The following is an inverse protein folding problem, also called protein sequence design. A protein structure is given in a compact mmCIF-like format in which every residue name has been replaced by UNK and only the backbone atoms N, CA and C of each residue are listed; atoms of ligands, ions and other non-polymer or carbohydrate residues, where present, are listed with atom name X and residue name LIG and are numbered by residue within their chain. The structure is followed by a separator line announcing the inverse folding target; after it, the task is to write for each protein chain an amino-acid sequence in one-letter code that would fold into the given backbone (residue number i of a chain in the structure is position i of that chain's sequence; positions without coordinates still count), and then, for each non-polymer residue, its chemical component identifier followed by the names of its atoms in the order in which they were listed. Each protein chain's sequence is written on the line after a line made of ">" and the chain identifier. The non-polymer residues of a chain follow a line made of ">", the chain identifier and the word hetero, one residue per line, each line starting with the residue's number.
data_IF_379492537840
#
_entry.id   IF_379492537840
#
_cell.length_a   1.000
_cell.length_b   1.000
_cell.length_c   1.000
_cell.angle_alpha   90.00
_cell.angle_beta   90.00
_cell.angle_gamma   90.00
#
_symmetry.space_group_name_H-M   'P 1'
#
loop_
_entity.id
_entity.type
_entity.pdbx_description
1 polymer ?
#
# COMPACT_ATOMS: atom_id res chain seq x y z
N UNK A 1 11.67 -20.38 18.42
CA UNK A 1 12.05 -19.35 17.15
C UNK A 1 13.43 -19.82 16.84
N UNK A 2 13.39 -19.81 15.44
CA UNK A 2 14.31 -20.50 14.76
C UNK A 2 15.28 -19.05 13.96
N UNK A 3 16.49 -19.02 13.55
CA UNK A 3 16.77 -17.99 12.41
C UNK A 3 17.28 -18.79 11.12
N UNK A 4 17.04 -18.10 9.72
CA UNK A 4 17.11 -18.98 8.78
C UNK A 4 17.94 -17.75 7.98
N UNK A 5 19.41 -18.19 7.01
CA UNK A 5 19.47 -17.28 6.40
C UNK A 5 18.99 -17.73 4.66
N UNK A 6 18.78 -16.46 4.12
CA UNK A 6 18.02 -16.80 3.12
C UNK A 6 19.01 -16.07 1.68
N UNK A 7 19.26 -16.65 1.12
CA UNK A 7 20.01 -15.70 -0.36
C UNK A 7 19.55 -14.97 -0.95
N UNK A 8 20.15 -13.73 -1.75
CA UNK A 8 19.57 -13.03 -2.67
C UNK A 8 18.78 -13.39 -3.54
N UNK A 9 17.43 -13.26 -3.87
CA UNK A 9 16.64 -13.90 -5.16
C UNK A 9 15.94 -15.08 -4.91
N UNK A 10 16.33 -15.54 -3.40
CA UNK A 10 15.57 -16.47 -3.16
C UNK A 10 13.81 -16.60 -2.60
N UNK A 11 13.09 -16.93 -3.08
CA UNK A 11 11.85 -16.83 -2.64
C UNK A 11 11.78 -17.55 -0.94
N UNK A 12 10.90 -16.54 -0.43
CA UNK A 12 10.55 -17.31 0.81
C UNK A 12 9.41 -17.48 1.41
N UNK A 13 8.43 -17.06 0.60
CA UNK A 13 6.81 -17.54 0.51
C UNK A 13 6.16 -16.79 -1.08
N UNK A 14 5.17 -18.23 -1.21
CA UNK A 14 4.78 -17.64 -2.63
C UNK A 14 2.94 -17.27 -2.90
N UNK A 15 2.92 -15.95 -3.59
CA UNK A 15 1.20 -15.89 -3.17
C UNK A 15 0.61 -17.22 -3.57
N UNK A 16 -0.97 -16.68 -2.37
CA UNK A 16 -1.68 -17.98 -2.67
C UNK A 16 -1.46 -19.21 -2.14
N UNK A 17 0.22 -19.86 -1.24
CA UNK A 17 0.18 -20.71 -0.61
C UNK A 17 -0.19 -20.28 0.84
N UNK A 18 -0.54 -21.28 1.53
CA UNK A 18 -0.90 -21.77 3.02
C UNK A 18 0.25 -20.93 3.77
N UNK A 19 -0.13 -19.64 4.66
CA UNK A 19 0.51 -19.55 5.76
C UNK A 19 0.35 -20.01 6.74
N UNK A 20 2.12 -20.99 7.24
CA UNK A 20 2.02 -21.63 7.94
C UNK A 20 3.66 -21.39 8.76
N UNK A 21 4.08 -20.42 8.57
CA UNK A 21 5.04 -19.89 9.37
C UNK A 21 4.99 -18.51 9.10
N UNK A 22 5.57 -17.41 10.12
CA UNK A 22 5.72 -16.09 10.11
C UNK A 22 7.56 -15.92 9.76
N UNK A 23 8.09 -15.14 9.25
CA UNK A 23 9.09 -14.27 9.46
C UNK A 23 8.98 -12.50 9.85
N UNK A 24 10.12 -12.63 10.82
CA UNK A 24 10.46 -10.93 10.93
C UNK A 24 12.15 -11.30 9.75
N UNK A 25 12.20 -9.49 9.44
CA UNK A 25 13.36 -9.57 9.08
C UNK A 25 14.47 -8.86 9.72
N UNK A 26 15.26 -9.85 10.19
CA UNK A 26 16.51 -9.44 11.40
C UNK A 26 17.59 -8.03 10.32
N UNK A 27 17.85 -8.99 9.73
CA UNK A 27 18.84 -8.25 8.37
C UNK A 27 18.29 -8.14 7.31
N UNK A 28 18.75 -7.61 5.94
CA UNK A 28 18.73 -7.10 4.98
C UNK A 28 17.53 -7.14 4.76
N UNK A 29 16.84 -7.43 3.03
CA UNK A 29 15.97 -6.50 2.65
C UNK A 29 14.93 -7.54 2.00
N UNK A 30 13.48 -7.48 1.77
CA UNK A 30 13.10 -8.59 1.44
C UNK A 30 11.97 -7.75 0.73
N UNK A 31 11.49 -8.30 -0.84
CA UNK A 31 10.26 -7.56 -1.61
C UNK A 31 9.64 -8.48 -1.61
N UNK A 32 8.26 -7.69 -1.04
CA UNK A 32 6.67 -8.18 -1.16
C UNK A 32 5.82 -7.75 -2.74
N UNK A 33 5.91 -8.61 -3.32
CA UNK A 33 5.41 -8.33 -4.90
C UNK A 33 4.25 -9.18 -5.42
N UNK A 34 3.82 -8.58 -5.99
CA UNK A 34 2.58 -9.24 -6.81
C UNK A 34 2.74 -8.83 -8.49
N UNK A 35 1.94 -9.05 -9.21
CA UNK A 35 1.78 -8.61 -10.69
C UNK A 35 1.68 -7.39 -10.74
N UNK A 36 2.01 -6.36 -9.78
CA UNK A 36 1.24 -5.18 -9.53
C UNK A 36 2.27 -4.02 -9.09
N UNK A 37 2.03 -5.07 -8.08
CA UNK A 37 3.19 -3.71 -6.83
C UNK A 37 4.45 -4.94 -6.46
N UNK A 38 5.25 -3.53 -5.75
CA UNK A 38 6.88 -4.10 -5.06
C UNK A 38 6.69 -3.21 -3.60
N UNK A 39 6.66 -4.16 -2.69
CA UNK A 39 7.18 -3.40 -1.53
C UNK A 39 8.12 -3.37 -0.80
N UNK A 40 9.00 -2.67 -0.48
CA UNK A 40 10.05 -2.86 0.07
C UNK A 40 10.05 -3.29 1.85
N UNK A 41 10.43 -4.47 2.31
CA UNK A 41 10.70 -4.47 3.86
C UNK A 41 11.54 -5.00 3.95
N UNK A 42 12.19 -3.57 4.98
CA UNK A 42 13.76 -3.95 5.67
C UNK A 42 13.80 -4.51 6.76
N UNK A 43 14.64 -4.34 8.08
CA UNK A 43 14.77 -5.12 9.27
C UNK A 43 12.71 -4.38 10.16
N UNK A 44 13.33 -5.72 10.90
CA UNK A 44 11.59 -5.80 11.86
C UNK A 44 10.45 -5.66 11.18
N UNK A 45 10.24 -5.87 9.77
CA UNK A 45 8.98 -6.36 8.78
C UNK A 45 8.60 -7.57 9.38
N UNK A 46 7.57 -8.03 9.30
CA UNK A 46 6.91 -8.89 9.53
C UNK A 46 5.98 -9.61 8.02
N UNK A 47 6.40 -11.19 7.83
CA UNK A 47 6.19 -11.75 6.67
C UNK A 47 4.84 -12.82 6.95
N UNK A 48 3.56 -12.71 6.96
CA UNK A 48 2.97 -14.14 7.20
C UNK A 48 2.05 -13.27 7.83
N UNK A 49 1.95 -12.45 9.28
CA UNK A 49 0.95 -11.54 9.67
C UNK A 49 0.05 -11.40 9.81
N UNK A 50 -0.44 -10.51 8.64
CA UNK A 50 -0.84 -9.72 7.88
C UNK A 50 -1.78 -10.58 7.04
N UNK A 51 -1.82 -11.94 6.47
CA UNK A 51 -1.94 -12.52 5.12
C UNK A 51 -3.43 -13.21 5.45
N UNK A 52 -3.69 -13.37 6.73
CA UNK A 52 -4.69 -14.63 7.07
C UNK A 52 -4.54 -15.98 6.76
N UNK A 53 -4.81 -16.85 5.78
CA UNK A 53 -4.74 -18.05 5.38
C UNK A 53 -3.92 -18.38 4.08
N UNK A 54 -3.39 -17.27 3.69
CA UNK A 54 -2.78 -17.67 2.01
C UNK A 54 -2.19 -16.60 1.99
N UNK A 55 -0.74 -16.54 1.32
CA UNK A 55 -0.19 -15.17 1.12
C UNK A 55 -0.85 -14.81 -0.04
N UNK A 56 -0.98 -13.42 0.12
CA UNK A 56 -1.64 -12.32 -0.70
C UNK A 56 -0.36 -11.78 -2.17
N UNK A 57 0.73 -12.41 -1.82
CA UNK A 57 1.90 -11.64 -2.43
C UNK A 57 3.09 -12.68 -2.28
N UNK A 58 4.14 -12.74 -3.45
CA UNK A 58 5.00 -13.73 -3.39
C UNK A 58 6.13 -12.50 -2.45
N UNK A 59 7.03 -12.57 -1.65
CA UNK A 59 8.34 -12.65 -0.86
C UNK A 59 9.58 -13.29 -1.48
N UNK A 60 10.58 -12.19 -1.35
CA UNK A 60 11.73 -12.66 -2.58
C UNK A 60 12.64 -11.59 -1.95
N UNK A 61 14.04 -12.47 -0.98
CA UNK A 61 15.12 -11.41 -0.63
C UNK A 61 15.81 -10.74 -1.87
N UNK A 62 16.25 -9.58 -1.88
CA UNK A 62 17.28 -8.86 -2.61
C UNK A 62 18.24 -8.48 -2.76
N UNK A 63 18.70 -9.35 -1.41
CA UNK A 63 20.14 -9.42 -0.70
C UNK A 63 19.91 -10.42 0.16
N UNK A 64 21.31 -10.83 0.79
CA UNK A 64 21.64 -11.63 1.43
C UNK A 64 21.02 -11.77 2.66
N UNK A 65 19.68 -12.14 3.63
CA UNK A 65 19.36 -11.83 4.49
C UNK A 65 19.23 -12.67 5.60
N UNK A 66 18.88 -12.33 6.67
CA UNK A 66 18.74 -13.00 7.86
C UNK A 66 16.61 -13.13 8.93
N UNK A 67 15.94 -13.89 8.61
CA UNK A 67 14.87 -13.92 8.73
C UNK A 67 14.88 -15.13 10.16
N UNK A 68 14.18 -14.22 11.31
CA UNK A 68 13.67 -15.38 12.26
C UNK A 68 12.34 -15.68 12.44
N UNK A 69 12.29 -17.05 12.52
CA UNK A 69 10.97 -18.08 11.78
C UNK A 69 10.01 -18.69 12.97
N UNK A 70 9.32 -18.18 12.86
CA UNK A 70 8.10 -18.82 13.99
C UNK A 70 6.91 -19.50 13.03
N UNK A 71 6.88 -20.55 13.32
CA UNK A 71 5.78 -22.10 13.31
C UNK A 71 4.38 -20.77 13.96
N UNK A 72 3.49 -21.01 12.85
CA UNK A 72 1.83 -20.13 13.39
C UNK A 72 0.95 -20.12 12.47
N UNK A 73 0.11 -21.20 12.62
CA UNK A 73 -0.92 -21.75 11.60
C UNK A 73 -2.16 -21.34 12.54
N UNK A 74 -2.21 -20.96 13.68
CA UNK A 74 -3.40 -20.38 14.12
C UNK A 74 -2.97 -19.48 15.33
N UNK A 75 -3.99 -18.52 15.88
CA UNK A 75 -3.79 -17.86 17.12
C UNK A 75 -3.39 -18.18 18.55
N UNK A 76 -3.66 -19.92 18.59
CA UNK A 76 -2.96 -20.47 19.37
C UNK A 76 -2.15 -20.85 19.63
N UNK A 77 -0.80 -20.65 18.19
CA UNK A 77 0.13 -21.13 18.26
C UNK A 77 0.96 -19.39 18.50
N UNK A 78 0.23 -18.59 18.23
CA UNK A 78 0.74 -17.10 18.06
C UNK A 78 0.79 -17.08 20.11
N UNK A 79 -0.10 -17.78 20.32
CA UNK A 79 -0.55 -17.48 22.15
C UNK A 79 0.79 -18.45 22.46
N UNK A 80 1.20 -19.41 22.09
CA UNK A 80 2.29 -20.43 22.77
C UNK A 80 3.73 -19.40 22.66
N UNK A 81 3.93 -18.84 21.46
CA UNK A 81 5.07 -18.03 21.01
C UNK A 81 5.43 -16.96 22.05
N UNK A 82 3.79 -15.85 22.46
CA UNK A 82 4.40 -15.11 22.99
C UNK A 82 4.63 -14.84 24.75
N UNK A 83 3.61 -16.03 24.97
CA UNK A 83 3.47 -16.83 27.02
C UNK A 83 4.48 -16.68 27.33
N UNK A 84 4.74 -15.53 28.57
CA UNK A 84 5.32 -15.49 29.19
C UNK A 84 6.61 -15.09 29.14
N UNK A 85 6.20 -14.31 27.31
CA UNK A 85 7.49 -13.82 27.07
C UNK A 85 7.57 -12.41 26.67
N UNK A 86 7.82 -11.38 27.42
CA UNK A 86 7.35 -9.94 27.57
C UNK A 86 8.27 -9.13 26.44
N UNK A 87 9.10 -9.85 25.87
CA UNK A 87 10.22 -9.14 24.94
C UNK A 87 9.37 -9.79 23.40
N UNK A 88 9.19 -10.94 23.77
CA UNK A 88 8.47 -11.38 22.34
C UNK A 88 7.49 -10.69 22.02
N UNK A 89 6.00 -10.39 22.63
CA UNK A 89 5.43 -9.68 23.00
C UNK A 89 5.59 -8.23 22.31
N UNK A 90 6.29 -7.39 22.50
CA UNK A 90 6.76 -6.09 22.49
C UNK A 90 7.62 -5.97 20.77
N UNK A 91 8.37 -6.72 20.31
CA UNK A 91 8.84 -7.30 19.29
C UNK A 91 7.88 -7.12 18.02
N UNK A 92 6.44 -8.61 18.42
CA UNK A 92 5.79 -8.60 17.48
C UNK A 92 4.67 -7.46 17.49
N UNK A 93 4.07 -7.25 18.59
CA UNK A 93 3.32 -5.90 18.26
C UNK A 93 3.94 -4.80 17.53
N UNK A 94 5.54 -4.49 18.26
CA UNK A 94 5.30 -3.21 17.69
C UNK A 94 6.26 -3.34 15.83
N UNK A 95 6.39 -4.89 15.09
CA UNK A 95 6.39 -5.03 14.07
C UNK A 95 4.76 -4.89 12.96
N UNK A 96 4.52 -5.56 13.88
CA UNK A 96 2.77 -5.47 13.64
C UNK A 96 2.68 -4.35 13.02
N UNK A 97 2.40 -3.08 13.82
CA UNK A 97 2.09 -1.79 14.29
C UNK A 97 2.69 -0.84 12.64
N UNK A 98 4.17 -1.11 13.08
CA UNK A 98 5.42 -0.85 12.01
C UNK A 98 4.80 -0.88 10.65
N UNK A 99 4.67 -2.52 10.39
CA UNK A 99 4.49 -2.51 9.00
C UNK A 99 2.95 -1.92 8.24
N UNK A 100 2.06 -2.12 9.49
CA UNK A 100 0.47 -1.27 9.43
C UNK A 100 0.75 0.03 8.93
N UNK A 101 1.75 0.95 9.61
CA UNK A 101 1.87 2.17 9.10
C UNK A 101 2.85 2.50 8.18
N UNK A 102 3.62 1.57 7.51
CA UNK A 102 4.01 1.88 6.73
C UNK A 102 3.18 1.82 5.24
N UNK A 103 2.62 0.76 5.33
CA UNK A 103 1.56 0.62 4.32
C UNK A 103 0.44 1.15 3.93
N UNK A 104 -0.07 2.05 4.97
CA UNK A 104 -1.14 3.07 4.95
C UNK A 104 -0.41 4.56 4.52
N UNK A 105 1.04 4.38 4.80
CA UNK A 105 1.91 5.69 4.66
C UNK A 105 1.80 5.79 3.28
N UNK A 106 1.89 4.76 2.39
CA UNK A 106 2.66 4.13 1.22
C UNK A 106 0.78 4.44 0.29
N UNK A 107 -0.02 3.82 0.64
CA UNK A 107 -1.23 3.68 0.35
C UNK A 107 -2.00 5.30 0.22
N UNK A 108 -1.54 6.07 1.26
CA UNK A 108 -2.12 7.60 1.75
C UNK A 108 -0.77 8.47 0.21
N UNK A 109 0.04 8.01 -0.37
CA UNK A 109 0.41 8.70 -1.16
C UNK A 109 0.57 8.12 -2.70
N UNK A 110 0.13 6.83 -2.73
CA UNK A 110 -0.06 6.26 -4.01
C UNK A 110 -2.03 7.27 -4.39
N UNK A 111 -2.60 7.36 -2.90
CA UNK A 111 -4.23 7.81 -2.99
C UNK A 111 -4.00 9.54 -3.60
N UNK A 112 -3.06 10.39 -3.44
CA UNK A 112 -2.86 11.65 -3.42
C UNK A 112 -2.00 11.77 -5.02
N UNK A 113 -0.97 10.87 -5.00
CA UNK A 113 -1.05 11.14 -7.00
C UNK A 113 -2.16 10.32 -8.23
N UNK A 114 -2.99 9.53 -7.58
CA UNK A 114 -4.25 8.82 -8.19
C UNK A 114 -5.02 10.81 -8.33
N UNK A 115 -5.62 11.24 -7.44
CA UNK A 115 -6.54 12.36 -7.17
C UNK A 115 -5.69 13.48 -8.60
N UNK A 116 -4.16 13.76 -7.70
CA UNK A 116 -3.70 14.45 -8.64
C UNK A 116 -3.71 14.62 -10.60
N UNK A 117 -3.93 13.18 -10.49
CA UNK A 117 -3.28 12.55 -12.25
C UNK A 117 -5.18 12.88 -12.46
N UNK A 118 -6.15 12.28 -11.75
CA UNK A 118 -7.37 13.02 -12.14
C UNK A 118 -8.08 14.34 -12.27
N UNK A 119 -7.49 15.08 -11.20
CA UNK A 119 -7.20 16.74 -11.15
C UNK A 119 -7.09 17.69 -12.47
N UNK A 120 -5.67 16.65 -12.66
CA UNK A 120 -5.54 17.38 -14.23
C UNK A 120 -5.87 16.88 -15.44
N UNK A 121 -6.77 15.05 -15.57
CA UNK A 121 -7.53 14.95 -16.73
C UNK A 121 -8.62 15.89 -16.63
N UNK A 122 -9.00 16.04 -15.55
CA UNK A 122 -10.54 16.65 -15.34
C UNK A 122 -10.09 18.15 -16.09
N UNK A 123 -8.92 18.95 -15.74
CA UNK A 123 -8.92 20.47 -16.24
C UNK A 123 -8.35 20.19 -17.79
N UNK A 124 -8.24 19.25 -18.01
CA UNK A 124 -7.43 19.33 -19.56
C UNK A 124 -8.25 18.87 -20.30
N UNK A 125 -9.87 18.15 -20.06
CA UNK A 125 -11.13 17.46 -20.32
C UNK A 125 -11.82 19.29 -20.63
N UNK A 126 -12.29 19.71 -19.42
CA UNK A 126 -12.46 21.02 -19.34
C UNK A 126 -11.83 22.20 -20.38
N UNK A 127 -11.08 22.78 -20.60
CA UNK A 127 -9.76 23.29 -21.58
C UNK A 127 -10.38 22.55 -22.74
N UNK A 128 -10.56 21.45 -23.22
CA UNK A 128 -10.90 21.04 -24.63
C UNK A 128 -12.51 21.36 -25.15
N UNK A 129 -13.33 21.31 -24.02
CA UNK A 129 -15.03 21.86 -23.74
C UNK A 129 -15.10 23.10 -24.05
N UNK A 130 -14.12 23.95 -23.34
CA UNK A 130 -14.08 25.22 -23.40
C UNK A 130 -13.86 25.66 -25.00
N UNK A 131 -12.77 25.48 -25.75
CA UNK A 131 -12.22 25.38 -26.90
C UNK A 131 -12.83 25.15 -27.81
N UNK A 132 -13.57 24.10 -27.72
CA UNK A 132 -14.84 23.17 -28.80
C UNK A 132 -16.22 24.36 -28.70
N UNK A 133 -16.41 24.78 -27.91
CA UNK A 133 -17.76 25.78 -27.59
C UNK A 133 -17.25 26.94 -28.22
N UNK A 134 -15.82 27.78 -27.93
CA UNK A 134 -15.54 28.59 -28.59
C UNK A 134 -15.33 28.86 -29.82
N UNK A 135 -14.82 27.98 -30.34
CA UNK A 135 -14.72 27.39 -31.95
C UNK A 135 -15.67 27.00 -32.67
N UNK A 136 -16.78 26.56 -31.63
CA UNK A 136 -18.24 26.11 -32.60
C UNK A 136 -17.56 24.56 -33.28
N UNK A 137 -16.75 24.02 -32.84
CA UNK A 137 -16.39 22.82 -33.02
C UNK A 137 -16.90 21.08 -32.50
N UNK A 138 -17.29 20.25 -33.71
CA UNK A 138 -17.97 19.53 -32.26
C UNK A 138 -17.34 18.10 -31.51
N UNK A 139 -17.23 18.45 -30.32
CA UNK A 139 -16.50 18.04 -28.93
C UNK A 139 -16.46 16.13 -30.20
N UNK A 140 -15.06 15.66 -29.53
CA UNK A 140 -15.15 14.13 -29.94
C UNK A 140 -15.31 13.41 -27.92
N UNK A 141 -15.88 12.43 -28.36
CA UNK A 141 -16.26 11.80 -27.31
C UNK A 141 -15.02 11.45 -26.55
N UNK A 142 -14.32 11.32 -25.57
CA UNK A 142 -13.26 11.04 -24.73
C UNK A 142 -13.68 10.09 -24.06
N UNK A 143 -13.03 8.63 -23.11
CA UNK A 143 -12.93 8.41 -21.91
C UNK A 143 -12.83 8.70 -20.36
N UNK A 144 -13.21 9.04 -19.94
CA UNK A 144 -13.01 10.04 -18.58
C UNK A 144 -12.40 8.99 -17.44
N UNK A 145 -11.86 9.40 -16.81
CA UNK A 145 -11.16 8.15 -16.01
C UNK A 145 -12.08 8.44 -14.80
N UNK A 146 -12.72 6.99 -13.94
CA UNK A 146 -13.68 7.42 -13.18
C UNK A 146 -13.20 7.51 -11.82
N UNK A 147 -13.81 8.45 -10.89
CA UNK A 147 -13.52 9.00 -9.41
C UNK A 147 -12.74 7.79 -8.68
N UNK A 148 -12.04 7.67 -8.07
CA UNK A 148 -11.44 6.43 -7.31
C UNK A 148 -11.85 6.65 -5.54
N UNK A 149 -12.19 5.85 -5.73
CA UNK A 149 -13.00 6.12 -4.11
C UNK A 149 -12.07 4.95 -3.00
N UNK A 150 -10.97 5.93 -2.83
CA UNK A 150 -9.57 5.34 -1.31
C UNK A 150 -10.72 4.63 -0.22
N UNK A 151 -10.23 3.71 0.44
CA UNK A 151 -10.39 3.07 1.49
C UNK A 151 -10.40 4.03 2.55
N UNK A 152 -11.98 3.84 2.98
CA UNK A 152 -12.53 4.82 4.63
C UNK A 152 -11.59 4.92 5.86
N UNK A 153 -10.32 4.04 6.04
CA UNK A 153 -9.72 3.65 6.94
C UNK A 153 -8.41 4.72 6.71
N UNK A 154 -8.21 5.01 5.59
CA UNK A 154 -7.31 6.14 5.13
C UNK A 154 -7.68 7.79 5.15
N UNK A 155 -8.47 7.83 5.13
CA UNK A 155 -9.37 8.80 5.46
C UNK A 155 -9.39 9.24 6.78
N UNK A 156 -10.17 8.59 7.68
CA UNK A 156 -9.76 8.32 8.96
C UNK A 156 -8.33 8.47 9.44
N UNK A 157 -7.14 7.93 8.97
CA UNK A 157 -5.72 8.05 8.98
C UNK A 157 -5.05 9.46 8.61
N UNK A 158 -5.24 9.97 7.40
CA UNK A 158 -5.48 11.41 7.21
C UNK A 158 -5.40 12.03 7.76
N UNK A 159 -6.70 12.22 8.43
CA UNK A 159 -7.18 13.31 9.01
C UNK A 159 -6.99 13.45 10.63
N UNK A 160 -6.26 11.92 10.66
CA UNK A 160 -5.94 12.05 11.98
C UNK A 160 -4.50 12.03 12.09
N UNK A 161 -3.57 12.04 11.36
CA UNK A 161 -2.44 12.33 11.15
C UNK A 161 -2.00 13.81 10.47
N UNK A 162 -2.62 14.48 9.69
CA UNK A 162 -3.37 15.80 9.47
C UNK A 162 -3.26 16.66 10.86
N UNK A 163 -4.20 16.05 11.90
CA UNK A 163 -4.45 17.04 12.93
C UNK A 163 -3.55 16.52 14.59
N UNK A 164 -2.54 15.06 14.01
CA UNK A 164 -1.86 14.92 15.01
C UNK A 164 -0.43 14.30 14.42
N UNK A 165 -0.13 15.24 13.78
CA UNK A 165 1.23 14.35 13.20
C UNK A 165 2.21 14.75 13.86
N UNK A 166 2.01 15.13 15.04
CA UNK A 166 3.60 15.54 16.09
C UNK A 166 2.96 14.28 16.98
N UNK A 167 2.03 13.54 16.87
CA UNK A 167 1.73 12.46 18.39
C UNK A 167 1.79 10.99 18.24
N UNK A 168 1.88 10.23 16.64
CA UNK A 168 2.24 8.93 16.55
C UNK A 168 3.89 9.00 16.32
N UNK A 169 4.55 10.16 16.55
CA UNK A 169 5.96 9.95 16.88
C UNK A 169 6.30 10.02 18.37
N UNK A 170 6.87 8.29 18.59
CA UNK A 170 7.17 8.32 19.99
C UNK A 170 6.60 7.86 20.84
N UNK A 171 5.77 8.43 21.48
CA UNK A 171 5.41 8.30 23.04
C UNK A 171 4.40 7.76 23.04
N UNK A 172 2.98 8.21 22.00
CA UNK A 172 2.07 7.52 22.12
C UNK A 172 2.28 5.56 21.77
N UNK A 173 2.78 5.64 20.32
CA UNK A 173 3.30 3.88 20.00
C UNK A 173 4.16 3.30 21.12
N UNK A 174 4.76 3.86 22.27
CA UNK A 174 5.75 3.11 23.29
C UNK A 174 4.71 3.01 24.78
N UNK A 175 3.80 4.12 24.47
CA UNK A 175 2.76 4.26 25.50
C UNK A 175 1.56 2.77 25.13
N UNK A 176 1.22 2.59 23.90
CA UNK A 176 0.39 1.30 23.50
C UNK A 176 0.81 0.31 23.57
N UNK A 177 2.44 0.31 23.24
CA UNK A 177 2.58 -0.71 23.12
C UNK A 177 3.50 -1.56 24.40
N UNK A 178 3.84 -0.78 25.32
CA UNK A 178 3.46 -1.07 26.92
C UNK A 178 2.56 -1.49 27.65
N UNK A 179 0.76 -0.48 27.32
CA UNK A 179 -0.09 -1.01 27.77
C UNK A 179 -0.65 -2.71 27.21
N UNK A 180 -0.49 -2.99 25.49
CA UNK A 180 -0.65 -3.90 25.14
C UNK A 180 0.18 -5.55 25.65
N UNK A 181 1.53 -4.84 25.97
CA UNK A 181 2.34 -6.21 25.98
C UNK A 181 2.08 -6.72 27.59
N UNK A 182 1.31 -5.66 28.21
CA UNK A 182 1.46 -6.31 29.86
C UNK A 182 0.60 -7.76 29.78
N UNK A 183 -0.31 -8.19 28.91
CA UNK A 183 -1.48 -9.67 28.94
C UNK A 183 -1.37 -9.96 27.76
N UNK A 184 -1.23 -11.21 27.50
CA UNK A 184 -1.54 -11.62 26.38
C UNK A 184 -2.51 -11.75 25.15
N UNK A 185 -3.49 -11.08 26.28
CA UNK A 185 -4.74 -11.57 25.18
C UNK A 185 -4.77 -10.32 24.46
N UNK A 186 -4.79 -9.05 25.30
CA UNK A 186 -4.51 -7.72 24.57
C UNK A 186 -3.33 -7.49 23.92
N UNK A 187 -2.50 -8.65 23.94
CA UNK A 187 -1.38 -8.11 23.10
C UNK A 187 -1.49 -9.18 21.55
N UNK A 188 -2.41 -10.40 21.62
CA UNK A 188 -2.90 -11.09 20.62
C UNK A 188 -3.87 -10.05 19.50
N UNK A 189 -4.43 -9.76 21.00
CA UNK A 189 -5.25 -8.56 20.40
C UNK A 189 -5.28 -7.22 19.19
N UNK A 190 -4.21 -6.72 19.38
CA UNK A 190 -3.26 -5.62 19.14
C UNK A 190 -2.96 -6.43 18.05
N UNK A 191 -2.11 -7.25 17.74
CA UNK A 191 -2.04 -7.54 16.93
C UNK A 191 -2.69 -8.00 15.80
N UNK A 192 -3.48 -8.83 15.95
CA UNK A 192 -4.86 -9.42 14.99
C UNK A 192 -5.22 -8.76 14.59
N UNK A 193 -5.53 -7.14 15.23
CA UNK A 193 -6.33 -5.98 14.47
C UNK A 193 -5.24 -5.48 13.92
N UNK A 194 -3.97 -5.22 14.02
CA UNK A 194 -3.13 -4.65 13.10
C UNK A 194 -2.86 -5.04 11.61
N UNK A 195 -2.72 -7.00 11.94
CA UNK A 195 -2.75 -7.63 10.93
C UNK A 195 -3.74 -7.47 9.93
N UNK A 196 -5.38 -7.24 10.61
CA UNK A 196 -6.48 -6.89 9.76
C UNK A 196 -6.39 -5.97 8.68
N UNK A 197 -5.96 -4.90 9.44
CA UNK A 197 -6.00 -3.62 8.71
C UNK A 197 -4.74 -3.50 7.49
N UNK A 198 -3.67 -4.18 7.90
CA UNK A 198 -2.36 -4.47 7.21
C UNK A 198 -3.10 -5.27 5.56
N UNK A 199 -3.64 -5.93 5.99
CA UNK A 199 -3.96 -6.92 5.10
C UNK A 199 -5.39 -6.09 3.91
N UNK A 200 -6.10 -5.49 4.58
CA UNK A 200 -7.24 -4.35 3.75
C UNK A 200 -6.32 -3.37 3.14
N UNK A 201 -5.06 -2.57 3.39
CA UNK A 201 -4.61 -1.65 3.02
C UNK A 201 -3.57 -2.54 1.66
N UNK A 202 -3.03 -3.38 2.12
CA UNK A 202 -2.67 -4.45 0.93
C UNK A 202 -3.48 -4.57 -0.22
N UNK A 203 -4.64 -4.70 0.14
CA UNK A 203 -5.82 -5.28 -1.03
C UNK A 203 -5.90 -3.86 -1.59
N UNK A 204 -6.47 -2.86 -0.94
CA UNK A 204 -6.58 -1.64 -1.17
C UNK A 204 -4.96 -0.79 -2.44
N UNK A 205 -3.98 -0.98 -2.20
CA UNK A 205 -2.84 -0.89 -2.74
C UNK A 205 -3.16 -1.72 -4.50
N UNK A 206 -3.43 -3.44 -4.66
CA UNK A 206 -3.98 -3.81 -5.51
C UNK A 206 -4.96 -2.88 -6.45
N UNK A 207 -6.27 -2.93 -5.60
CA UNK A 207 -7.43 -2.59 -5.93
C UNK A 207 -6.94 -1.00 -6.99
N UNK A 208 -6.25 0.00 -6.29
CA UNK A 208 -5.22 0.95 -6.98
C UNK A 208 -4.72 0.87 -8.13
N UNK A 209 -3.97 0.13 -8.18
CA UNK A 209 -2.62 -0.04 -9.29
C UNK A 209 -3.83 -1.01 -10.37
N UNK A 210 -4.54 -1.95 -9.98
CA UNK A 210 -5.62 -2.19 -11.19
C UNK A 210 -6.33 -1.27 -11.83
N UNK A 211 -6.58 0.07 -10.90
CA UNK A 211 -7.49 1.23 -11.53
C UNK A 211 -6.53 2.04 -12.04
N UNK A 212 -4.95 2.32 -12.30
CA UNK A 212 -4.74 2.84 -12.92
C UNK A 212 -4.07 2.17 -14.05
N UNK A 213 -3.77 0.90 -14.08
CA UNK A 213 -4.04 -0.03 -15.59
C UNK A 213 -5.27 -0.02 -16.13
N UNK A 214 -6.23 0.16 -15.87
CA UNK A 214 -7.80 0.24 -16.59
C UNK A 214 -7.37 1.33 -17.24
N UNK A 215 -6.66 2.45 -16.67
CA UNK A 215 -6.93 4.36 -17.01
C UNK A 215 -5.37 4.48 -17.81
N UNK A 216 -4.44 3.29 -18.00
CA UNK A 216 -3.16 3.17 -19.00
C UNK A 216 -3.08 4.61 -20.10
N UNK A 217 -4.36 4.48 -20.37
CA UNK A 217 -4.20 4.92 -21.92
C UNK A 217 -4.08 6.44 -21.85
N UNK A 218 -5.38 6.75 -21.09
CA UNK A 218 -5.44 8.22 -20.44
C UNK A 218 -4.42 9.01 -20.00
N UNK A 219 -3.24 8.02 -18.90
CA UNK A 219 -2.38 8.48 -18.04
C UNK A 219 -1.29 8.44 -19.25
N UNK A 220 -1.12 7.85 -19.84
CA UNK A 220 0.23 7.57 -21.54
C UNK A 220 -0.49 8.96 -22.17
N UNK A 221 -1.77 9.54 -22.81
CA UNK A 221 -1.97 10.51 -23.80
C UNK A 221 -1.76 11.63 -22.62
N UNK A 222 -1.84 12.05 -21.36
CA UNK A 222 -1.48 12.59 -20.52
C UNK A 222 -0.17 13.30 -20.45
N UNK A 223 0.44 12.01 -19.98
CA UNK A 223 2.26 12.40 -20.08
C UNK A 223 2.93 12.21 -21.58
N UNK A 224 2.39 12.53 -22.60
CA UNK A 224 2.98 12.61 -23.69
C UNK A 224 2.59 13.80 -24.63
N UNK A 225 1.87 14.50 -23.50
CA UNK A 225 0.63 16.20 -24.13
C UNK A 225 0.15 15.66 -25.45
N UNK A 226 -0.54 14.54 -25.26
CA UNK A 226 -1.47 14.51 -27.01
C UNK A 226 -2.50 15.19 -26.41
N UNK A 227 -3.03 15.29 -25.44
CA UNK A 227 -4.35 16.46 -24.74
C UNK A 227 -3.81 17.83 -25.37
N UNK A 228 -2.79 18.22 -25.59
CA UNK A 228 -2.61 19.54 -25.79
C UNK A 228 -2.07 19.41 -27.48
N UNK A 229 -1.36 18.98 -28.55
CA UNK A 229 -1.26 18.45 -29.84
C UNK A 229 -2.89 18.61 -30.51
N UNK A 230 -4.11 17.59 -29.96
CA UNK A 230 -5.19 17.54 -30.09
C UNK A 230 -5.39 19.02 -29.91
N UNK A 231 -5.42 20.22 -29.08
CA UNK A 231 -5.94 21.19 -28.76
C UNK A 231 -5.30 22.25 -29.75
N UNK A 232 -4.21 22.09 -30.16
CA UNK A 232 -3.14 22.97 -31.25
C UNK A 232 -3.86 22.46 -32.23
N UNK A 233 -4.29 21.36 -32.65
CA UNK A 233 -4.30 20.86 -33.75
C UNK A 233 -5.66 21.36 -34.63
N UNK A 234 -6.66 21.82 -33.60
CA UNK A 234 -7.84 21.85 -33.51
C UNK A 234 -7.89 23.63 -33.65
N UNK A 235 -7.51 24.15 -32.86
CA UNK A 235 -7.02 25.59 -33.25
C UNK A 235 -6.51 26.06 -34.64
N UNK A 236 -5.58 25.35 -35.10
CA UNK A 236 -5.36 25.70 -36.53
C UNK A 236 -6.07 25.33 -37.22
N UNK A 237 -6.93 24.55 -37.40
CA UNK A 237 -7.73 23.73 -37.88
C UNK A 237 -9.57 25.68 -38.12
N UNK A 238 -9.80 26.13 -37.14
CA UNK A 238 -10.49 26.78 -36.43
C UNK A 238 -9.83 28.24 -37.43
N UNK A 239 -8.39 28.65 -36.90
CA UNK A 239 -8.38 29.44 -37.84
C UNK A 239 -8.12 29.50 -39.69
N UNK A 240 -8.15 28.55 -40.21
CA UNK A 240 -8.27 27.97 -41.58
C UNK A 240 -9.82 28.14 -42.11
N UNK A 241 -10.70 28.24 -40.72
CA UNK A 241 -12.23 27.66 -41.19
C UNK A 241 -12.84 29.86 -41.36
N UNK A 242 -12.11 30.47 -40.66
CA UNK A 242 -12.19 31.89 -40.79
C UNK A 242 -11.19 33.12 -42.00
#
# INVERSE_FOLDING_TARGET
>A
MTTVKVQKNQIIAKQKEKVKKWYIVQEGTVIQCNSYAKIVLGKNAVIGISEGDRYLCDYVATEDSVLAVFNCESAEDLKEAIHGQESMRSILLRAALGQRQMLLRTYAGFTNLVRQFHSFAENEYSQYENLCAQYHLDEQSFTRMDNFKPLEMVHRAENWEIGNSASLTGSYLEEYVHLMQRDDNLCIGAIMEASYQTRRVTQGIIEMVEYLRYNQDILLAESKNDLFNLFFALAIQAQKKN
#
